data_IF_060272362960
#
_entry.id   IF_060272362960
#
_cell.length_a   1.000
_cell.length_b   1.000
_cell.length_c   1.000
_cell.angle_alpha   90.00
_cell.angle_beta   90.00
_cell.angle_gamma   90.00
#
_symmetry.space_group_name_H-M   'P 1'
#
loop_
_entity.id
_entity.type
_entity.pdbx_description
1 polymer ?
#
# COMPACT_ATOMS: atom_id res chain seq x y z
N UNK A 1 69.75 5.28 -38.82
CA UNK A 1 69.33 5.68 -40.04
C UNK A 1 67.99 6.02 -40.46
N UNK A 2 67.38 6.97 -40.28
CA UNK A 2 67.59 8.20 -40.90
C UNK A 2 66.61 7.77 -42.55
N UNK A 3 65.66 8.46 -42.98
CA UNK A 3 65.70 9.61 -43.52
C UNK A 3 64.97 9.17 -45.30
N UNK A 4 63.94 9.62 -45.67
CA UNK A 4 63.40 11.02 -45.79
C UNK A 4 62.74 11.65 -47.09
N UNK A 5 61.58 12.02 -46.99
CA UNK A 5 61.43 12.51 -48.44
C UNK A 5 60.90 12.26 -49.06
N UNK A 6 59.70 12.54 -49.77
CA UNK A 6 59.03 13.89 -50.25
C UNK A 6 58.71 14.22 -51.61
N UNK A 7 57.40 14.69 -51.81
CA UNK A 7 57.16 15.27 -53.38
C UNK A 7 55.91 15.16 -53.95
N UNK A 8 55.38 16.58 -53.77
CA UNK A 8 54.02 16.15 -54.07
C UNK A 8 53.25 16.37 -55.70
N UNK A 9 51.99 16.92 -56.08
CA UNK A 9 51.91 16.95 -57.20
C UNK A 9 49.76 17.01 -57.26
N UNK A 10 49.63 18.82 -57.96
CA UNK A 10 48.61 18.80 -57.94
C UNK A 10 47.54 18.27 -58.95
N UNK A 11 46.05 18.41 -58.42
CA UNK A 11 44.84 18.65 -59.88
C UNK A 11 43.98 18.34 -59.50
N UNK A 12 42.66 19.31 -59.43
CA UNK A 12 41.62 19.67 -59.37
C UNK A 12 40.70 18.56 -60.21
N UNK A 13 39.77 18.52 -59.50
CA UNK A 13 38.62 17.42 -60.68
C UNK A 13 37.29 17.25 -59.45
N UNK A 14 36.11 18.27 -60.06
CA UNK A 14 34.80 18.07 -59.39
C UNK A 14 34.21 17.01 -60.34
N UNK A 15 33.30 16.22 -59.30
CA UNK A 15 31.44 16.64 -59.46
C UNK A 15 31.25 15.02 -58.86
N UNK A 16 30.09 15.44 -57.83
CA UNK A 16 29.02 14.89 -57.84
C UNK A 16 28.44 13.55 -56.84
N UNK A 17 27.33 13.15 -56.42
CA UNK A 17 27.09 11.95 -55.90
C UNK A 17 26.21 10.76 -56.81
N UNK A 18 26.20 9.50 -56.22
CA UNK A 18 25.45 8.99 -57.11
C UNK A 18 24.93 8.44 -55.87
N UNK A 19 23.70 8.11 -55.66
CA UNK A 19 22.62 7.31 -55.01
C UNK A 19 22.82 5.87 -55.16
N UNK A 20 22.87 4.71 -54.10
CA UNK A 20 22.43 3.68 -54.06
C UNK A 20 20.76 3.15 -53.70
N UNK A 21 20.34 2.86 -54.69
CA UNK A 21 19.02 2.05 -54.39
C UNK A 21 18.81 0.56 -54.49
N UNK A 22 18.53 0.11 -53.43
CA UNK A 22 17.65 -1.01 -53.00
C UNK A 22 18.32 -1.91 -52.77
N UNK A 23 17.78 -3.12 -51.81
CA UNK A 23 17.88 -4.26 -51.68
C UNK A 23 16.10 -4.78 -51.22
N UNK A 24 15.18 -5.60 -52.01
CA UNK A 24 14.12 -5.71 -51.41
C UNK A 24 14.25 -6.99 -50.23
N UNK A 25 13.08 -6.58 -49.30
CA UNK A 25 12.74 -7.79 -48.37
C UNK A 25 11.61 -8.65 -49.00
N UNK A 26 12.12 -10.40 -49.25
CA UNK A 26 10.89 -10.85 -49.39
C UNK A 26 9.68 -11.09 -48.46
N UNK A 27 8.83 -11.24 -49.39
CA UNK A 27 7.18 -11.48 -48.27
C UNK A 27 7.42 -13.06 -47.73
N UNK A 28 7.42 -13.28 -46.77
CA UNK A 28 7.13 -14.31 -45.87
C UNK A 28 5.65 -14.58 -45.22
N UNK A 29 4.61 -15.98 -45.77
CA UNK A 29 3.43 -16.06 -45.27
C UNK A 29 3.35 -15.87 -43.48
N UNK A 30 2.36 -15.89 -42.87
CA UNK A 30 1.55 -16.20 -41.91
C UNK A 30 1.89 -17.86 -41.00
N UNK A 31 2.63 -17.28 -40.08
CA UNK A 31 2.80 -18.18 -38.44
C UNK A 31 4.41 -18.11 -38.14
N UNK A 32 4.25 -17.12 -37.01
CA UNK A 32 5.04 -17.65 -36.15
C UNK A 32 4.55 -16.47 -34.97
N UNK A 33 3.54 -16.60 -33.86
CA UNK A 33 3.50 -15.57 -32.88
C UNK A 33 4.83 -15.91 -32.33
N UNK A 34 6.20 -15.41 -32.18
CA UNK A 34 7.18 -15.66 -31.17
C UNK A 34 6.50 -14.97 -29.89
N UNK A 35 6.81 -15.12 -28.66
CA UNK A 35 6.69 -14.86 -27.57
C UNK A 35 7.33 -13.51 -27.52
N UNK A 36 8.15 -12.88 -28.22
CA UNK A 36 9.68 -12.14 -28.28
C UNK A 36 8.97 -11.08 -27.32
N UNK A 37 9.20 -10.46 -26.61
CA UNK A 37 9.40 -9.74 -25.72
C UNK A 37 8.35 -8.71 -25.82
N UNK A 38 7.75 -7.79 -24.68
CA UNK A 38 6.90 -7.14 -24.28
C UNK A 38 7.13 -5.66 -25.02
N UNK A 39 7.19 -5.05 -26.20
CA UNK A 39 7.73 -4.62 -26.82
C UNK A 39 6.97 -2.93 -27.26
N UNK A 40 7.04 -2.27 -26.04
CA UNK A 40 5.97 -1.45 -26.18
C UNK A 40 6.32 -0.03 -27.42
N UNK A 41 5.04 -0.23 -27.91
CA UNK A 41 4.94 0.13 -29.09
C UNK A 41 4.46 1.89 -29.13
N UNK A 42 5.30 2.78 -29.27
CA UNK A 42 5.00 4.31 -28.62
C UNK A 42 3.57 4.84 -30.02
N UNK A 43 3.65 4.44 -30.91
CA UNK A 43 3.17 4.90 -32.13
C UNK A 43 2.76 3.62 -33.51
N UNK A 44 1.76 4.10 -33.94
CA UNK A 44 1.63 3.48 -35.57
C UNK A 44 1.45 4.62 -36.59
N UNK A 45 2.36 4.50 -37.93
CA UNK A 45 2.06 5.26 -38.42
C UNK A 45 2.15 4.51 -40.11
N UNK A 46 1.27 4.98 -40.70
CA UNK A 46 0.98 4.28 -42.56
C UNK A 46 1.90 4.16 -43.39
N UNK A 47 3.57 5.52 -42.55
CA UNK A 47 4.07 6.10 -43.45
C UNK A 47 5.95 5.96 -42.64
N UNK A 48 7.06 5.15 -42.69
CA UNK A 48 8.30 5.94 -41.67
C UNK A 48 8.49 7.66 -41.98
N UNK A 49 8.25 8.09 -40.94
CA UNK A 49 8.87 9.65 -40.71
C UNK A 49 9.98 9.43 -40.65
N UNK A 50 10.76 10.37 -40.93
CA UNK A 50 12.47 10.91 -40.77
C UNK A 50 13.04 11.08 -39.64
N UNK A 51 11.80 11.40 -38.94
CA UNK A 51 11.97 11.81 -37.08
C UNK A 51 12.35 10.79 -36.24
N UNK A 52 12.16 9.31 -36.47
CA UNK A 52 12.04 8.14 -36.17
C UNK A 52 13.34 7.30 -36.37
N UNK A 53 14.15 8.07 -37.18
CA UNK A 53 15.17 7.37 -37.91
C UNK A 53 16.11 6.57 -36.78
N UNK A 54 16.38 5.72 -36.89
CA UNK A 54 17.03 4.78 -35.78
C UNK A 54 16.14 3.96 -34.70
N UNK A 55 14.73 4.24 -34.58
CA UNK A 55 14.08 3.49 -33.57
C UNK A 55 13.86 2.09 -34.53
N UNK A 56 13.36 1.25 -33.26
CA UNK A 56 13.07 -0.15 -33.82
C UNK A 56 11.66 -0.06 -33.90
N UNK A 57 12.00 -0.46 -35.56
CA UNK A 57 10.22 -0.44 -36.56
C UNK A 57 10.10 -1.92 -36.57
N UNK A 58 7.85 -2.14 -36.57
CA UNK A 58 7.54 -3.60 -36.66
C UNK A 58 7.01 -2.55 -37.95
N UNK A 59 7.16 -3.87 -39.25
CA UNK A 59 6.28 -3.58 -40.29
C UNK A 59 4.76 -4.32 -40.28
N UNK A 60 3.55 -4.09 -40.85
CA UNK A 60 2.40 -4.77 -41.11
C UNK A 60 2.00 -4.60 -42.69
N UNK A 61 1.47 -5.67 -43.37
CA UNK A 61 1.40 -5.95 -44.64
C UNK A 61 -0.12 -4.54 -44.69
N UNK A 62 -1.03 -4.57 -44.01
CA UNK A 62 -1.89 -3.42 -44.01
C UNK A 62 -2.06 -2.69 -42.57
N UNK A 63 -2.59 -1.34 -42.61
CA UNK A 63 -2.58 -0.59 -41.46
C UNK A 63 -3.11 -1.24 -40.93
N UNK A 64 -4.45 -1.23 -40.50
CA UNK A 64 -5.58 -2.02 -39.85
C UNK A 64 -4.81 -2.95 -39.00
N UNK A 65 -3.87 -3.69 -39.43
CA UNK A 65 -3.45 -4.87 -38.80
C UNK A 65 -2.57 -4.39 -37.50
N UNK A 66 -1.57 -3.29 -38.37
CA UNK A 66 -0.74 -2.14 -37.13
C UNK A 66 -1.77 -1.63 -36.25
N UNK A 67 -2.66 -0.80 -36.36
CA UNK A 67 -3.93 -0.76 -35.26
C UNK A 67 -4.46 -1.64 -34.39
N UNK A 68 -4.78 -2.98 -35.18
CA UNK A 68 -4.92 -3.99 -33.78
C UNK A 68 -4.06 -4.60 -33.12
N UNK A 69 -2.81 -4.50 -33.44
CA UNK A 69 -1.43 -4.92 -32.94
C UNK A 69 -1.32 -3.88 -31.68
N UNK A 70 -0.82 -2.63 -32.32
CA UNK A 70 -1.26 -1.92 -31.07
C UNK A 70 -1.73 -1.55 -30.40
N UNK A 71 -3.45 -1.39 -30.72
CA UNK A 71 -4.33 -1.27 -29.47
C UNK A 71 -4.64 -2.76 -28.43
N UNK A 72 -4.02 -4.05 -29.07
CA UNK A 72 -4.18 -5.27 -28.62
C UNK A 72 -2.81 -5.03 -27.39
N UNK A 73 -1.97 -4.62 -28.25
CA UNK A 73 -0.73 -3.84 -27.06
C UNK A 73 -1.23 -3.05 -25.82
N UNK A 74 -2.34 -2.17 -26.00
CA UNK A 74 -2.35 -0.73 -24.67
C UNK A 74 -3.45 -2.13 -23.89
N UNK A 75 -4.28 -2.68 -24.25
CA UNK A 75 -5.04 -3.14 -23.49
C UNK A 75 -4.67 -4.26 -22.63
N UNK A 76 -3.69 -5.02 -23.36
CA UNK A 76 -2.16 -6.17 -22.55
C UNK A 76 -1.90 -5.50 -21.74
N UNK A 77 -0.97 -4.41 -21.52
CA UNK A 77 -0.32 -3.30 -20.81
C UNK A 77 -0.85 -2.93 -19.69
N UNK A 78 -2.40 -2.07 -20.16
CA UNK A 78 -3.44 -2.21 -19.09
C UNK A 78 -3.81 -3.11 -18.37
N UNK A 79 -3.96 -4.38 -18.69
CA UNK A 79 -4.61 -5.38 -17.88
C UNK A 79 -3.67 -5.75 -16.77
N UNK A 80 -2.30 -5.51 -16.80
CA UNK A 80 -0.93 -6.10 -16.14
C UNK A 80 -0.73 -4.84 -15.40
N UNK A 81 -1.45 -3.13 -15.32
CA UNK A 81 -1.38 -2.41 -14.47
C UNK A 81 -2.32 -2.83 -13.29
N UNK A 82 -3.76 -2.72 -14.41
CA UNK A 82 -4.56 -3.05 -13.27
C UNK A 82 -4.50 -4.27 -11.88
N UNK A 83 -4.21 -5.27 -12.90
CA UNK A 83 -3.83 -6.31 -11.86
C UNK A 83 -2.59 -6.14 -10.95
N UNK A 84 -1.98 -5.59 -11.13
CA UNK A 84 -0.90 -5.05 -10.07
C UNK A 84 -1.16 -4.50 -9.59
N UNK A 85 -2.39 -3.31 -9.81
CA UNK A 85 -2.89 -2.45 -8.67
C UNK A 85 -4.19 -3.30 -7.62
N UNK A 86 -4.53 -4.32 -8.11
CA UNK A 86 -4.95 -5.27 -7.39
C UNK A 86 -4.29 -5.47 -6.47
N UNK A 87 -3.21 -6.40 -6.85
CA UNK A 87 -2.43 -7.41 -6.38
C UNK A 87 -1.64 -6.38 -5.01
N UNK A 88 -1.25 -5.42 -5.35
CA UNK A 88 -1.11 -4.03 -4.47
C UNK A 88 -1.73 -3.93 -3.11
N UNK A 89 -3.24 -3.18 -3.80
CA UNK A 89 -4.50 -2.98 -2.90
C UNK A 89 -4.53 -4.43 -2.14
N UNK A 90 -4.37 -5.68 -2.36
CA UNK A 90 -4.37 -6.63 -1.35
C UNK A 90 -3.52 -6.50 -0.07
N UNK A 91 -2.09 -6.83 -0.85
CA UNK A 91 -0.84 -6.65 0.12
C UNK A 91 -1.12 -5.38 1.34
N UNK A 92 -1.35 -4.50 0.39
CA UNK A 92 -1.62 -2.90 1.16
C UNK A 92 -2.78 -3.07 2.62
N UNK A 93 -3.66 -3.87 2.76
CA UNK A 93 -4.96 -4.55 3.48
C UNK A 93 -3.61 -5.40 4.33
N UNK A 94 -2.94 -6.09 4.32
CA UNK A 94 -1.84 -6.76 5.17
C UNK A 94 -0.74 -5.63 5.98
N UNK A 95 -0.82 -5.03 5.03
CA UNK A 95 0.21 -3.58 5.92
C UNK A 95 -0.04 -2.97 6.76
N UNK A 96 -1.82 -2.62 6.89
CA UNK A 96 -2.38 -1.62 7.67
C UNK A 96 -2.80 -2.86 8.73
N UNK A 97 -3.41 -4.43 8.51
CA UNK A 97 -3.58 -5.30 9.32
C UNK A 97 -1.97 -4.82 10.78
N UNK A 98 -0.97 -5.02 10.11
CA UNK A 98 0.67 -5.33 10.44
C UNK A 98 0.51 -4.29 11.04
N UNK A 99 0.11 -2.75 11.09
CA UNK A 99 0.63 -1.33 11.58
C UNK A 99 -0.02 -1.61 12.84
N UNK A 100 -1.18 -1.54 12.76
CA UNK A 100 -2.27 -1.66 13.69
C UNK A 100 -2.14 -2.59 14.91
N UNK A 101 -1.52 -3.83 14.48
CA UNK A 101 -1.03 -4.88 15.49
C UNK A 101 0.17 -4.06 16.04
N UNK A 102 1.30 -3.56 15.30
CA UNK A 102 2.60 -3.11 15.94
C UNK A 102 2.13 -1.90 17.02
N UNK A 103 1.56 -0.95 16.54
CA UNK A 103 0.84 0.34 17.45
C UNK A 103 0.18 -0.02 19.04
N UNK A 104 -0.64 -1.54 18.92
CA UNK A 104 -1.29 -1.68 19.81
C UNK A 104 -0.14 -2.49 21.01
N UNK A 105 0.93 -3.14 20.42
CA UNK A 105 2.58 -3.54 20.77
C UNK A 105 2.69 -2.58 21.55
N UNK A 106 2.95 -2.28 20.76
CA UNK A 106 4.27 -1.29 20.99
C UNK A 106 3.14 0.16 22.53
N UNK A 107 2.42 0.24 22.19
CA UNK A 107 1.38 1.06 23.39
C UNK A 107 1.19 0.38 24.58
N UNK A 108 1.33 -1.25 24.67
CA UNK A 108 1.30 -1.74 25.80
C UNK A 108 3.01 -2.41 26.20
N UNK A 109 3.96 -2.13 25.39
CA UNK A 109 4.96 -2.01 26.01
C UNK A 109 5.30 -0.72 26.52
N UNK A 110 5.17 0.19 25.87
CA UNK A 110 5.31 1.42 26.71
C UNK A 110 4.88 1.58 28.22
N UNK A 111 3.71 0.94 28.51
CA UNK A 111 3.50 1.04 29.74
C UNK A 111 4.04 0.11 30.62
N UNK A 112 4.55 -0.99 29.86
CA UNK A 112 5.42 -2.05 30.94
C UNK A 112 6.36 -1.52 31.39
N UNK A 113 7.17 -0.74 30.31
CA UNK A 113 8.34 0.11 31.02
C UNK A 113 7.94 1.48 31.52
N UNK A 114 6.79 2.23 31.18
CA UNK A 114 6.46 2.71 32.58
C UNK A 114 6.56 2.66 33.48
N UNK A 115 5.93 1.22 33.77
CA UNK A 115 5.21 0.56 35.34
C UNK A 115 6.93 0.20 35.66
N UNK A 116 7.47 -0.38 34.91
CA UNK A 116 9.15 -0.90 35.62
C UNK A 116 9.82 0.76 36.15
N UNK A 117 9.39 1.41 35.63
CA UNK A 117 10.34 2.86 35.81
C UNK A 117 9.99 3.50 37.25
N UNK A 118 9.04 3.52 37.22
CA UNK A 118 7.58 3.77 38.56
C UNK A 118 7.96 3.14 39.35
N UNK A 119 7.91 1.75 39.20
CA UNK A 119 8.39 0.37 40.41
C UNK A 119 9.87 0.58 41.20
N UNK A 120 11.03 0.93 40.06
CA UNK A 120 12.38 1.41 40.34
C UNK A 120 12.50 2.48 41.09
N UNK A 121 11.64 3.65 41.14
CA UNK A 121 12.21 4.86 41.04
C UNK A 121 11.50 4.98 42.47
N UNK A 122 10.15 4.76 42.82
CA UNK A 122 9.56 4.36 43.83
C UNK A 122 10.53 3.56 45.06
N UNK A 123 11.17 2.24 44.64
CA UNK A 123 11.82 1.64 45.28
C UNK A 123 13.14 2.56 46.01
N UNK A 124 14.15 3.15 45.10
CA UNK A 124 15.52 4.12 44.57
C UNK A 124 14.80 5.49 46.25
N UNK A 125 13.64 5.72 45.95
CA UNK A 125 13.46 7.17 46.82
C UNK A 125 12.34 6.11 48.07
N UNK A 126 12.01 5.39 48.60
CA UNK A 126 10.94 4.35 49.17
C UNK A 126 10.93 4.72 50.58
N UNK A 127 12.12 5.08 51.30
CA UNK A 127 12.25 6.03 52.62
C UNK A 127 11.70 7.68 52.58
N UNK A 128 12.05 8.63 51.53
CA UNK A 128 11.19 9.36 51.59
C UNK A 128 9.59 9.63 51.32
N UNK A 129 9.57 7.92 50.53
CA UNK A 129 7.87 8.53 50.17
C UNK A 129 7.18 7.63 51.48
N UNK A 130 7.70 7.16 52.00
CA UNK A 130 7.33 6.55 53.38
C UNK A 130 7.23 7.20 54.62
N UNK A 131 8.07 8.47 54.55
CA UNK A 131 7.84 9.18 55.34
C UNK A 131 7.02 10.08 55.38
N UNK A 132 6.60 10.18 53.95
CA UNK A 132 5.76 11.48 53.11
C UNK A 132 3.96 10.81 53.89
N UNK A 133 4.09 9.08 53.10
CA UNK A 133 3.02 9.01 53.54
C UNK A 133 2.64 9.10 55.16
N UNK A 134 3.70 8.83 55.52
CA UNK A 134 3.07 9.17 57.12
C UNK A 134 2.77 10.11 57.45
N UNK A 135 3.60 10.86 56.97
CA UNK A 135 2.92 12.91 57.46
C UNK A 135 2.16 12.74 56.73
N UNK A 136 0.94 12.47 55.59
CA UNK A 136 -0.19 12.64 55.26
C UNK A 136 -1.36 12.03 55.71
N UNK A 137 -0.96 11.07 55.70
CA UNK A 137 -1.66 10.41 57.02
C UNK A 137 -2.02 10.36 58.31
N UNK A 138 -0.73 11.16 59.05
CA UNK A 138 -1.43 11.64 60.27
C UNK A 138 -2.21 12.95 60.30
N UNK A 139 -1.70 14.00 59.15
CA UNK A 139 -2.56 15.16 58.95
C UNK A 139 -4.13 14.53 58.69
N UNK A 140 -4.71 13.15 57.69
CA UNK A 140 -5.49 12.72 58.03
C UNK A 140 -6.32 12.14 59.12
N UNK A 141 -5.92 11.78 60.10
CA UNK A 141 -5.95 11.17 61.20
C UNK A 141 -6.37 12.28 62.15
N UNK A 142 -5.59 13.38 61.89
CA UNK A 142 -6.03 14.58 63.33
C UNK A 142 -7.10 15.06 62.74
N UNK A 143 -7.91 14.80 61.67
CA UNK A 143 -9.35 15.33 61.03
C UNK A 143 -9.42 16.69 60.58
N UNK A 144 -7.59 16.92 59.86
CA UNK A 144 -7.89 17.52 58.96
C UNK A 144 -8.86 18.05 57.63
N UNK A 145 -9.33 18.93 56.99
CA UNK A 145 -10.40 18.98 55.87
C UNK A 145 -8.97 18.95 54.88
N UNK A 146 -9.47 18.19 53.55
CA UNK A 146 -8.50 18.04 52.22
C UNK A 146 -8.25 19.29 51.15
N UNK A 147 -8.89 20.36 51.51
CA UNK A 147 -8.52 21.80 51.09
C UNK A 147 -7.31 22.49 51.94
N UNK A 148 -7.54 22.39 53.96
CA UNK A 148 -6.71 22.66 54.81
C UNK A 148 -5.21 21.90 54.53
N UNK A 149 -5.39 20.43 54.24
CA UNK A 149 -4.50 19.98 53.80
C UNK A 149 -3.15 20.05 52.54
N UNK A 150 -4.05 20.28 51.59
CA UNK A 150 -3.52 21.00 50.35
C UNK A 150 -2.60 22.36 50.92
N UNK A 151 -3.26 23.24 51.26
CA UNK A 151 -2.91 24.13 51.32
C UNK A 151 -1.42 24.01 52.74
N UNK A 152 -1.64 23.17 53.78
CA UNK A 152 -0.19 22.88 54.38
C UNK A 152 0.39 22.26 53.94
N UNK A 153 0.49 21.30 52.81
CA UNK A 153 1.31 20.84 51.87
C UNK A 153 1.81 21.72 51.41
N UNK A 154 1.71 22.94 50.48
CA UNK A 154 1.71 23.69 49.52
C UNK A 154 2.67 24.45 50.02
N UNK A 155 1.94 25.35 51.86
CA UNK A 155 2.61 26.25 52.75
C UNK A 155 4.26 25.17 52.92
N UNK A 156 4.35 24.56 53.08
CA UNK A 156 5.22 23.48 53.43
C UNK A 156 6.25 23.29 52.07
N UNK A 157 5.85 23.12 51.07
CA UNK A 157 6.31 23.00 50.43
C UNK A 157 7.37 24.61 49.73
N UNK A 158 6.65 25.52 49.94
CA UNK A 158 6.94 26.82 49.70
C UNK A 158 8.10 27.20 50.84
N UNK A 159 7.90 26.89 51.95
CA UNK A 159 9.07 26.93 52.86
C UNK A 159 10.53 25.85 52.58
N UNK A 160 10.25 25.13 51.86
CA UNK A 160 11.63 24.31 51.17
C UNK A 160 11.60 23.02 52.01
N UNK A 161 10.44 22.44 52.31
CA UNK A 161 10.48 20.84 52.59
C UNK A 161 10.19 20.36 51.26
N UNK A 162 11.40 19.37 51.52
CA UNK A 162 11.88 18.19 50.47
C UNK A 162 10.85 17.35 49.85
N UNK A 163 9.91 16.56 50.94
CA UNK A 163 8.78 15.85 51.08
C UNK A 163 7.51 16.67 50.60
N UNK A 164 7.24 17.86 50.86
CA UNK A 164 6.12 18.29 50.58
C UNK A 164 6.17 18.90 49.02
N UNK A 165 7.55 19.23 48.85
CA UNK A 165 7.89 19.47 47.30
C UNK A 165 7.65 18.33 46.27
N UNK A 166 8.08 17.14 46.84
CA UNK A 166 7.45 16.07 46.14
C UNK A 166 6.19 15.39 45.38
N UNK A 167 4.68 16.82 46.38
CA UNK A 167 3.38 16.36 46.22
C UNK A 167 3.00 17.42 45.26
N UNK A 168 2.36 16.28 43.85
CA UNK A 168 1.61 17.39 43.13
C UNK A 168 0.56 17.28 42.65
N UNK A 169 -0.33 16.16 43.43
CA UNK A 169 -1.54 16.47 43.53
C UNK A 169 -2.25 15.23 44.58
N UNK A 170 -2.95 15.49 45.70
CA UNK A 170 -3.88 14.92 46.61
C UNK A 170 -4.95 14.81 46.09
N UNK A 171 -5.32 13.53 46.39
CA UNK A 171 -6.94 12.84 46.23
C UNK A 171 -7.52 11.73 47.13
N UNK A 172 -7.94 12.65 48.16
CA UNK A 172 -8.42 11.88 49.24
C UNK A 172 -9.58 11.15 49.19
N UNK A 173 -10.32 11.53 48.24
CA UNK A 173 -11.53 11.16 47.82
C UNK A 173 -11.77 9.18 47.29
N UNK A 174 -10.57 9.24 46.64
CA UNK A 174 -10.09 7.80 46.17
C UNK A 174 -8.92 7.32 47.20
N UNK A 175 -8.21 8.15 48.49
CA UNK A 175 -7.37 7.27 49.06
C UNK A 175 -6.04 7.60 48.48
N UNK A 176 -5.67 8.54 47.14
CA UNK A 176 -4.32 8.76 46.77
C UNK A 176 -3.54 9.79 47.02
N UNK A 177 -2.84 9.59 45.87
CA UNK A 177 -1.79 10.70 46.64
C UNK A 177 -0.84 10.79 44.85
N UNK A 178 -0.84 11.94 44.57
CA UNK A 178 0.74 12.14 43.09
C UNK A 178 1.67 12.44 43.35
N UNK A 179 2.65 11.78 43.23
CA UNK A 179 4.02 12.39 43.60
C UNK A 179 4.78 12.72 42.53
N UNK A 180 5.20 13.88 42.40
CA UNK A 180 6.75 13.98 41.55
C UNK A 180 8.04 13.89 41.91
N UNK A 181 8.29 12.47 41.12
CA UNK A 181 9.75 12.38 41.49
C UNK A 181 10.94 12.88 40.38
N UNK A 182 11.67 13.61 40.61
CA UNK A 182 13.03 13.67 39.36
C UNK A 182 13.32 12.84 38.71
N UNK A 183 13.12 12.51 38.11
CA UNK A 183 14.30 11.52 37.07
C UNK A 183 15.92 12.24 36.61
N UNK A 184 17.03 12.16 37.37
CA UNK A 184 18.19 12.26 37.21
C UNK A 184 18.70 11.54 35.91
N UNK A 185 18.20 12.05 34.64
CA UNK A 185 18.86 11.32 33.59
C UNK A 185 20.08 11.97 33.30
N UNK A 186 21.51 11.22 33.63
CA UNK A 186 22.32 12.20 33.28
C UNK A 186 22.81 12.59 31.82
N UNK A 187 22.06 12.67 30.65
CA UNK A 187 22.32 12.70 29.51
C UNK A 187 21.05 13.71 28.59
N UNK A 188 20.80 14.67 29.36
CA UNK A 188 20.70 15.91 28.86
C UNK A 188 20.73 17.25 29.76
N UNK A 189 21.49 17.79 28.82
CA UNK A 189 21.83 19.16 28.78
C UNK A 189 20.69 20.31 28.93
N UNK A 190 19.55 20.22 28.68
CA UNK A 190 18.53 21.26 28.30
C UNK A 190 17.42 21.11 29.17
N UNK A 191 16.59 22.05 29.81
CA UNK A 191 15.37 22.46 30.03
C UNK A 191 14.09 21.20 31.01
N UNK A 192 14.61 21.43 32.38
CA UNK A 192 13.30 20.78 33.39
C UNK A 192 13.37 19.27 33.17
N UNK A 193 13.83 18.75 34.47
CA UNK A 193 14.16 17.05 34.48
C UNK A 193 13.01 16.37 33.94
N UNK A 194 12.24 15.87 33.36
CA UNK A 194 10.75 14.88 33.19
C UNK A 194 10.73 14.60 34.29
N UNK A 195 9.74 15.25 35.28
CA UNK A 195 9.26 14.78 36.47
C UNK A 195 8.74 13.36 36.48
N UNK A 196 8.34 12.13 36.99
CA UNK A 196 7.84 10.96 36.73
C UNK A 196 6.52 11.10 37.58
N UNK A 197 5.41 11.39 37.18
CA UNK A 197 4.17 11.20 38.58
C UNK A 197 3.79 9.57 38.54
N UNK A 198 3.59 9.71 39.48
CA UNK A 198 3.54 8.77 40.73
C UNK A 198 2.11 8.52 41.14
N UNK A 199 0.76 7.94 41.11
CA UNK A 199 -0.20 7.52 41.82
C UNK A 199 0.05 6.39 42.94
N UNK A 200 0.23 6.99 43.97
CA UNK A 200 0.02 6.04 45.40
C UNK A 200 -1.20 5.67 46.31
N UNK A 201 -1.74 4.73 46.68
CA UNK A 201 -2.45 4.64 47.77
C UNK A 201 -2.18 4.84 49.35
N UNK A 202 -2.80 5.85 49.64
CA UNK A 202 -2.41 6.19 51.16
C UNK A 202 -2.99 5.23 52.17
N UNK A 203 -3.21 3.78 51.61
CA UNK A 203 -3.82 2.81 52.13
C UNK A 203 -2.60 1.91 52.72
N UNK A 204 -1.57 1.99 51.66
CA UNK A 204 -0.52 0.99 51.55
C UNK A 204 0.88 1.26 51.89
N UNK A 205 1.68 1.18 52.23
CA UNK A 205 3.23 1.34 52.68
C UNK A 205 3.70 1.38 50.86
N UNK A 206 5.28 2.29 51.00
CA UNK A 206 5.76 2.84 49.94
C UNK A 206 6.21 1.56 49.16
N UNK A 207 6.74 0.66 49.75
CA UNK A 207 7.17 -0.80 49.86
C UNK A 207 5.43 -1.58 48.97
N UNK A 208 4.96 -1.86 49.53
CA UNK A 208 3.56 -2.10 49.01
C UNK A 208 2.53 -1.48 47.62
N UNK A 209 3.01 -0.48 47.63
CA UNK A 209 2.72 0.73 46.76
C UNK A 209 3.63 0.36 45.41
N UNK A 210 5.10 0.10 45.57
CA UNK A 210 5.93 -0.33 44.86
C UNK A 210 5.60 -2.02 43.85
N UNK A 211 5.17 -2.45 45.09
CA UNK A 211 4.74 -3.86 44.72
C UNK A 211 3.44 -4.33 43.52
N UNK A 212 2.55 -2.78 43.75
CA UNK A 212 1.77 -3.07 43.14
C UNK A 212 2.04 -2.62 41.71
N UNK A 213 3.14 -1.93 41.28
CA UNK A 213 3.62 -1.59 40.12
C UNK A 213 4.31 -2.78 39.23
N UNK A 214 5.03 -3.37 40.36
CA UNK A 214 5.45 -4.24 39.85
C UNK A 214 4.82 -5.81 39.35
N UNK A 215 3.56 -5.81 40.10
CA UNK A 215 2.57 -6.29 39.48
C UNK A 215 1.61 -6.41 38.55
N UNK A 216 1.49 -5.02 38.40
CA UNK A 216 0.88 -4.49 37.10
C UNK A 216 1.89 -4.53 35.18
N UNK A 217 3.07 -4.16 35.75
CA UNK A 217 4.16 -4.52 35.13
C UNK A 217 3.54 -6.18 34.57
N UNK A 218 4.30 -7.36 35.34
CA UNK A 218 4.01 -8.65 34.88
C UNK A 218 2.68 -8.76 34.45
N UNK A 219 1.47 -8.21 34.99
CA UNK A 219 0.35 -8.39 33.90
C UNK A 219 0.06 -7.78 32.58
N UNK A 220 1.05 -6.45 32.71
CA UNK A 220 1.19 -5.57 31.30
C UNK A 220 2.11 -6.65 30.42
N UNK A 221 2.99 -7.21 30.73
CA UNK A 221 3.91 -8.15 29.71
C UNK A 221 2.55 -9.66 29.71
N UNK A 222 2.37 -10.26 30.45
CA UNK A 222 1.70 -11.12 29.96
C UNK A 222 0.45 -10.69 29.28
N UNK A 223 0.03 -9.78 29.35
CA UNK A 223 -1.03 -8.94 28.19
C UNK A 223 -0.21 -8.92 26.66
N UNK A 224 1.09 -8.05 26.46
CA UNK A 224 2.02 -8.32 25.67
C UNK A 224 2.33 -9.53 25.24
N UNK A 225 2.62 -10.67 25.40
CA UNK A 225 2.81 -11.53 25.19
C UNK A 225 2.30 -12.25 24.48
N UNK A 226 0.83 -12.35 25.06
CA UNK A 226 -0.67 -12.62 24.75
C UNK A 226 -1.52 -12.10 23.34
N UNK A 227 -0.64 -10.87 23.52
CA UNK A 227 -1.14 -9.76 22.25
C UNK A 227 -0.09 -10.19 20.86
N UNK A 228 1.16 -10.37 20.85
CA UNK A 228 2.06 -10.87 20.17
C UNK A 228 1.76 -11.93 19.01
N UNK A 229 1.01 -13.01 20.55
CA UNK A 229 0.84 -13.75 19.85
C UNK A 229 -0.10 -14.48 18.71
N UNK A 230 -1.31 -13.24 19.05
CA UNK A 230 -3.02 -13.42 18.27
C UNK A 230 -2.49 -12.85 17.26
N UNK A 231 -1.33 -11.47 17.42
CA UNK A 231 -1.21 -10.58 16.49
C UNK A 231 -0.54 -11.17 14.92
N UNK A 232 0.57 -12.06 15.68
CA UNK A 232 1.05 -12.81 14.53
C UNK A 232 0.65 -13.58 13.73
N UNK A 233 -0.97 -14.71 14.73
CA UNK A 233 -1.20 -15.51 13.99
C UNK A 233 -2.85 -14.45 13.10
N UNK A 234 -3.05 -13.37 13.37
CA UNK A 234 -3.90 -12.93 12.78
C UNK A 234 -3.20 -11.76 11.56
N UNK A 235 -1.80 -11.29 11.43
CA UNK A 235 -1.39 -11.46 10.57
C UNK A 235 -1.13 -12.22 9.35
N UNK A 236 -0.16 -13.31 9.93
CA UNK A 236 -0.33 -14.50 8.86
C UNK A 236 -1.44 -15.17 7.95
N UNK A 237 -2.67 -14.93 8.78
CA UNK A 237 -4.14 -14.58 8.17
C UNK A 237 -3.83 -14.37 7.09
N UNK A 238 -4.24 -13.04 7.39
CA UNK A 238 -4.13 -11.79 6.01
C UNK A 238 -3.20 -12.17 5.23
N UNK A 239 -1.91 -12.63 5.40
CA UNK A 239 -0.90 -12.88 4.61
C UNK A 239 -1.64 -14.37 3.77
N UNK A 240 -2.18 -15.32 4.26
CA UNK A 240 -2.81 -16.36 3.19
C UNK A 240 -3.85 -16.18 3.02
N UNK A 241 -4.76 -14.86 3.25
CA UNK A 241 -5.66 -14.91 2.62
C UNK A 241 -5.23 -13.57 1.34
N UNK A 242 -4.59 -12.85 1.63
CA UNK A 242 -4.20 -11.94 0.31
C UNK A 242 -3.18 -12.85 -0.52
N UNK A 243 -2.03 -13.59 -0.29
CA UNK A 243 -1.86 -14.58 -0.91
C UNK A 243 -3.13 -15.51 -2.39
N UNK A 244 -3.43 -16.12 -1.40
CA UNK A 244 -4.59 -17.15 -1.61
C UNK A 244 -6.13 -16.00 -2.91
N UNK A 245 -6.26 -14.74 -2.13
CA UNK A 245 -6.39 -13.61 -3.40
C UNK A 245 -5.83 -13.23 -4.36
N UNK A 246 -4.30 -12.84 -4.13
CA UNK A 246 -3.22 -12.87 -5.49
C UNK A 246 -3.32 -13.88 -6.84
N UNK A 247 -3.37 -14.89 -6.15
CA UNK A 247 -2.94 -16.31 -6.86
C UNK A 247 -4.28 -16.39 -7.93
N UNK A 248 -5.61 -16.28 -7.15
CA UNK A 248 -6.64 -16.27 -8.38
C UNK A 248 -6.85 -15.09 -8.70
N UNK A 249 -5.85 -14.10 -8.81
CA UNK A 249 -6.34 -13.01 -9.63
C UNK A 249 -5.45 -13.08 -10.86
N UNK A 250 -5.80 -13.49 -12.22
CA UNK A 250 -5.53 -14.10 -13.33
C UNK A 250 -5.70 -12.30 -14.41
N UNK A 251 -4.70 -12.20 -15.05
CA UNK A 251 -5.15 -11.66 -16.33
C UNK A 251 -5.99 -12.11 -17.23
N UNK A 252 -7.37 -11.23 -16.77
CA UNK A 252 -8.26 -12.22 -17.78
C UNK A 252 -8.18 -11.31 -19.22
N UNK A 253 -7.86 -12.33 -20.27
CA UNK A 253 -7.61 -12.38 -21.57
C UNK A 253 -8.72 -11.68 -22.36
N UNK A 254 -9.48 -10.71 -21.97
CA UNK A 254 -11.07 -10.81 -22.38
C UNK A 254 -10.75 -9.05 -22.82
N UNK A 255 -10.06 -8.92 -24.36
CA UNK A 255 -10.02 -7.67 -24.94
C UNK A 255 -11.74 -7.40 -24.85
N UNK A 256 -12.77 -6.76 -23.78
CA UNK A 256 -13.77 -6.91 -24.00
C UNK A 256 -14.35 -6.02 -25.56
N UNK A 257 -14.37 -6.84 -26.09
CA UNK A 257 -15.15 -6.50 -27.29
C UNK A 257 -16.32 -5.28 -27.22
N UNK A 258 -15.62 -3.67 -27.12
CA UNK A 258 -16.32 -3.06 -27.24
C UNK A 258 -17.80 -2.75 -28.18
N UNK A 259 -17.77 -3.95 -29.22
CA UNK A 259 -18.75 -3.98 -30.50
C UNK A 259 -19.92 -3.51 -29.59
N UNK A 260 -20.86 -3.24 -30.15
CA UNK A 260 -22.12 -2.77 -29.45
C UNK A 260 -23.39 -4.49 -30.19
N UNK A 261 -23.32 -5.46 -29.72
CA UNK A 261 -23.99 -6.50 -30.65
C UNK A 261 -24.91 -6.43 -31.14
N UNK A 262 -24.98 -5.89 -32.86
CA UNK A 262 -26.41 -6.06 -33.85
C UNK A 262 -26.83 -7.32 -33.40
N UNK A 263 -28.56 -6.90 -33.12
CA UNK A 263 -29.23 -8.00 -33.28
C UNK A 263 -29.25 -9.02 -34.44
N UNK A 264 -28.81 -8.88 -35.35
CA UNK A 264 -28.21 -9.79 -36.62
C UNK A 264 -26.79 -10.41 -36.45
N UNK A 265 -26.18 -9.67 -35.36
CA UNK A 265 -24.95 -10.48 -34.86
C UNK A 265 -25.46 -12.08 -34.55
N UNK A 266 -25.98 -12.58 -34.60
CA UNK A 266 -26.87 -13.96 -34.06
C UNK A 266 -27.06 -14.50 -35.25
N UNK A 267 -26.62 -14.23 -36.64
CA UNK A 267 -27.03 -14.87 -37.58
C UNK A 267 -25.76 -14.89 -38.24
N UNK A 268 -25.53 -15.77 -39.68
CA UNK A 268 -24.08 -16.07 -40.59
C UNK A 268 -24.67 -14.33 -41.52
N UNK A 269 -23.87 -13.42 -41.35
CA UNK A 269 -23.95 -12.40 -42.12
C UNK A 269 -22.67 -11.50 -42.71
N UNK A 270 -22.80 -10.77 -43.98
CA UNK A 270 -22.29 -10.42 -44.40
C UNK A 270 -22.48 -9.09 -45.74
N UNK A 271 -22.12 -7.62 -45.42
CA UNK A 271 -22.36 -7.23 -46.55
C UNK A 271 -22.16 -7.34 -48.07
N UNK A 272 -23.44 -7.34 -48.64
CA UNK A 272 -22.78 -7.60 -50.55
C UNK A 272 -21.98 -6.28 -50.99
N UNK A 273 -21.64 -6.57 -52.26
CA UNK A 273 -20.57 -5.52 -52.89
C UNK A 273 -21.77 -4.40 -52.90
N UNK A 274 -22.94 -4.54 -53.03
CA UNK A 274 -24.28 -3.38 -53.32
C UNK A 274 -24.69 -2.29 -52.05
N UNK A 275 -23.69 -2.87 -51.08
CA UNK A 275 -24.14 -2.65 -49.69
C UNK A 275 -25.47 -2.80 -48.84
N UNK A 276 -26.41 -4.01 -49.42
CA UNK A 276 -27.46 -4.84 -48.89
C UNK A 276 -26.77 -5.47 -47.67
N UNK A 277 -27.30 -5.48 -46.30
CA UNK A 277 -26.70 -6.59 -45.53
C UNK A 277 -27.79 -8.21 -45.47
N UNK A 278 -26.90 -9.14 -45.82
CA UNK A 278 -27.07 -10.35 -46.31
C UNK A 278 -27.45 -11.40 -45.01
N UNK A 279 -28.38 -12.00 -44.86
CA UNK A 279 -28.71 -12.79 -43.53
C UNK A 279 -28.80 -13.86 -43.78
N UNK A 280 -28.58 -15.26 -43.08
CA UNK A 280 -28.12 -16.17 -43.52
C UNK A 280 -28.45 -17.45 -41.88
N UNK A 281 -29.59 -17.73 -42.02
CA UNK A 281 -29.92 -19.24 -40.94
C UNK A 281 -29.01 -20.05 -41.15
N UNK A 282 -28.88 -20.74 -40.10
CA UNK A 282 -28.14 -21.90 -40.03
C UNK A 282 -29.18 -23.05 -39.70
N UNK A 283 -30.46 -22.86 -39.15
CA UNK A 283 -31.57 -23.74 -38.67
C UNK A 283 -32.59 -23.20 -39.40
N UNK A 284 -33.69 -24.29 -38.94
CA UNK A 284 -34.99 -24.02 -39.85
C UNK A 284 -35.70 -22.96 -38.78
N UNK A 285 -35.24 -22.58 -37.16
CA UNK A 285 -35.79 -22.63 -36.41
C UNK A 285 -35.35 -20.35 -36.00
N UNK A 286 -33.89 -20.66 -36.82
CA UNK A 286 -33.47 -19.61 -37.06
C UNK A 286 -34.06 -18.72 -38.19
N UNK A 287 -34.42 -19.46 -39.24
CA UNK A 287 -34.86 -19.05 -40.39
C UNK A 287 -36.26 -18.91 -40.59
N UNK A 288 -36.97 -19.10 -39.68
CA UNK A 288 -38.51 -18.80 -39.25
C UNK A 288 -38.67 -17.58 -38.02
N UNK A 289 -37.89 -17.04 -37.49
CA UNK A 289 -37.49 -16.02 -36.52
C UNK A 289 -36.92 -14.77 -37.05
N UNK A 290 -35.85 -15.02 -37.89
CA UNK A 290 -35.33 -14.03 -39.41
C UNK A 290 -36.65 -13.53 -40.15
N UNK A 291 -37.61 -14.80 -40.62
CA UNK A 291 -38.71 -14.12 -41.66
C UNK A 291 -39.94 -13.51 -41.04
N UNK A 292 -40.64 -14.37 -39.84
CA UNK A 292 -41.07 -13.45 -38.74
C UNK A 292 -40.82 -12.17 -38.27
N UNK A 293 -40.22 -12.02 -37.56
CA UNK A 293 -39.61 -10.80 -36.60
C UNK A 293 -38.93 -9.72 -37.44
N UNK A 294 -37.99 -9.56 -38.44
CA UNK A 294 -37.08 -8.71 -38.83
C UNK A 294 -36.86 -8.91 -40.65
N UNK A 295 -37.89 -9.25 -41.18
CA UNK A 295 -37.82 -9.18 -42.61
C UNK A 295 -39.14 -8.20 -42.88
N UNK A 296 -38.96 -7.09 -42.89
CA UNK A 296 -40.14 -6.35 -44.27
C UNK A 296 -40.18 -6.33 -45.34
N UNK A 297 -41.59 -5.92 -46.11
CA UNK A 297 -42.61 -5.88 -46.95
C UNK A 297 -41.10 -6.09 -48.34
N UNK A 298 -40.39 -4.83 -48.08
CA UNK A 298 -39.36 -4.89 -49.20
C UNK A 298 -38.18 -5.91 -49.24
N UNK A 299 -37.75 -6.57 -48.49
CA UNK A 299 -36.50 -7.90 -48.49
C UNK A 299 -37.10 -8.92 -49.61
N UNK A 300 -36.08 -9.83 -49.53
CA UNK A 300 -36.09 -10.93 -50.55
C UNK A 300 -35.72 -11.76 -49.67
N UNK A 301 -36.28 -12.67 -49.87
CA UNK A 301 -36.13 -14.09 -49.22
C UNK A 301 -35.62 -15.37 -50.63
N UNK A 302 -34.38 -15.88 -50.40
CA UNK A 302 -33.88 -16.95 -50.96
C UNK A 302 -33.69 -18.26 -50.63
N UNK A 303 -34.36 -19.20 -51.15
CA UNK A 303 -34.25 -20.80 -50.27
C UNK A 303 -33.58 -21.79 -52.08
N UNK A 304 -32.49 -22.18 -51.40
CA UNK A 304 -32.09 -23.40 -52.31
C UNK A 304 -33.11 -24.08 -52.81
N UNK A 305 -33.43 -24.67 -54.19
CA UNK A 305 -33.94 -25.74 -54.35
C UNK A 305 -33.62 -27.04 -54.24
N UNK A 306 -33.84 -27.65 -53.16
CA UNK A 306 -33.79 -29.08 -52.89
C UNK A 306 -33.96 -30.13 -53.51
N UNK A 307 -33.18 -30.49 -54.84
CA UNK A 307 -33.90 -31.71 -55.96
C UNK A 307 -33.18 -33.04 -55.16
#
# INVERSE_FOLDING_TARGET
GGGGGGGGGDREGKKVGGVAVGAAAAIAPHAAYSESEAQEFDEFLPYELLQHAGARVCRFPAFWEAVDEHFAQVERARGVSELQQQQHAAWKKVDKIRHAQDERISSLRTKEEEDRLRGEMLQFKMGEVDALLSLIRTGVDSGMDWEELAELVDASAAQGDALAAMVHKLDLGKSEVTIALEVDDENDEALEAPSLLLTLDLRLSAAANARAFYVAKKAAAAKTAKTVEAAEAAVRAAEAKAQANVAKMKLSASIRAIRRPFWFDKFAWFVSSENLLVLAANDAHSADLLVTRHMDDDDVYVMADTA
#
